data_IF_544619575879
#
_entry.id   IF_544619575879
#
_cell.length_a   1.000
_cell.length_b   1.000
_cell.length_c   1.000
_cell.angle_alpha   90.00
_cell.angle_beta   90.00
_cell.angle_gamma   90.00
#
_symmetry.space_group_name_H-M   'P 1'
#
loop_
_entity.id
_entity.type
_entity.pdbx_description
1 polymer ?
#
# COMPACT_ATOMS: atom_id res chain seq x y z
N UNK A 1 19.36 57.97 11.77
CA UNK A 1 18.81 56.95 11.37
C UNK A 1 18.83 56.19 12.40
N UNK A 2 17.84 56.54 13.31
CA UNK A 2 17.53 55.69 14.65
C UNK A 2 16.11 55.48 14.60
N UNK A 3 15.54 54.27 14.00
CA UNK A 3 14.39 53.28 14.00
C UNK A 3 14.51 52.06 13.55
N UNK A 4 15.42 51.36 14.37
CA UNK A 4 15.38 49.90 13.47
C UNK A 4 14.76 49.44 15.14
N UNK A 5 13.78 48.99 15.60
CA UNK A 5 13.55 48.01 17.09
C UNK A 5 14.62 47.27 16.87
N UNK A 6 14.69 47.35 18.52
CA UNK A 6 15.35 46.15 19.25
C UNK A 6 15.17 44.68 19.07
N UNK A 7 14.24 43.93 18.25
CA UNK A 7 14.57 42.79 17.67
C UNK A 7 15.46 42.90 16.18
N UNK A 8 17.02 42.19 16.71
CA UNK A 8 17.20 41.53 15.44
C UNK A 8 16.89 41.21 14.31
N UNK A 9 16.50 41.97 13.61
CA UNK A 9 15.71 41.57 11.79
C UNK A 9 17.38 40.89 11.41
N UNK A 10 16.57 40.18 10.93
CA UNK A 10 17.94 39.21 9.94
C UNK A 10 16.68 38.63 8.82
N UNK A 11 17.90 38.17 7.94
CA UNK A 11 16.99 37.35 6.59
C UNK A 11 15.49 36.51 7.02
N UNK A 12 16.08 35.24 7.91
CA UNK A 12 15.56 34.08 8.56
C UNK A 12 14.29 34.66 8.93
N UNK A 13 14.12 35.52 9.78
CA UNK A 13 12.67 36.18 10.27
C UNK A 13 12.32 36.84 9.33
N UNK A 14 12.94 37.79 9.12
CA UNK A 14 11.44 38.69 7.36
C UNK A 14 10.88 37.19 6.72
N UNK A 15 12.21 36.05 6.39
CA UNK A 15 11.53 34.84 5.88
C UNK A 15 10.26 34.35 6.24
N UNK A 16 10.60 33.64 7.74
CA UNK A 16 9.42 33.56 8.40
C UNK A 16 8.54 34.03 8.33
N UNK A 17 8.46 35.23 9.02
CA UNK A 17 7.11 36.44 9.00
C UNK A 17 6.55 36.36 7.58
N UNK A 18 7.14 36.51 6.36
CA UNK A 18 6.66 36.52 4.90
C UNK A 18 5.77 34.83 5.16
N UNK A 19 6.43 34.09 5.21
CA UNK A 19 5.80 33.26 4.92
C UNK A 19 4.16 32.83 5.59
N UNK A 20 4.62 33.10 7.41
CA UNK A 20 3.36 33.05 7.78
C UNK A 20 1.89 34.20 7.29
N UNK A 21 2.40 35.28 6.86
CA UNK A 21 1.47 36.11 6.18
C UNK A 21 1.15 35.28 4.74
N UNK A 22 1.87 35.04 4.34
CA UNK A 22 1.45 34.52 3.26
C UNK A 22 0.24 33.35 3.27
N UNK A 23 0.75 32.34 4.58
CA UNK A 23 -0.24 31.44 4.59
C UNK A 23 -1.38 31.63 5.22
N UNK A 24 -1.94 32.88 6.03
CA UNK A 24 -2.20 33.48 6.36
C UNK A 24 -3.56 34.21 5.59
N UNK A 25 -3.01 34.89 4.54
CA UNK A 25 -3.47 35.76 3.30
C UNK A 25 -4.27 34.21 2.41
N UNK A 26 -3.53 33.49 2.42
CA UNK A 26 -4.30 31.83 1.76
C UNK A 26 -5.38 31.39 2.31
N UNK A 27 -5.67 31.19 3.45
CA UNK A 27 -6.67 31.00 4.07
C UNK A 27 -7.97 32.15 4.20
N UNK A 28 -7.26 33.16 3.73
CA UNK A 28 -8.75 34.11 4.16
C UNK A 28 -8.90 34.46 2.53
N UNK A 29 -8.22 34.23 1.32
CA UNK A 29 -8.86 34.08 0.37
C UNK A 29 -9.75 32.43 0.06
N UNK A 30 -8.97 31.48 0.52
CA UNK A 30 -10.22 30.28 0.56
C UNK A 30 -11.67 30.60 1.17
N UNK A 31 -12.03 31.06 2.38
CA UNK A 31 -13.07 31.39 3.25
C UNK A 31 -13.68 32.35 1.93
N UNK A 32 -13.34 33.51 1.37
CA UNK A 32 -13.61 34.83 0.93
C UNK A 32 -14.55 34.15 0.01
N UNK A 33 -13.78 33.25 -1.13
CA UNK A 33 -14.25 32.38 -2.32
C UNK A 33 -15.58 31.40 -1.97
N UNK A 34 -15.14 30.94 -0.82
CA UNK A 34 -16.19 29.90 -0.23
C UNK A 34 -17.92 30.18 -0.21
N UNK A 35 -17.44 31.95 0.76
CA UNK A 35 -18.67 33.06 0.83
C UNK A 35 -19.71 33.48 -0.29
N UNK A 36 -18.30 33.52 -1.34
CA UNK A 36 -18.79 34.20 -2.63
C UNK A 36 -19.38 32.78 -3.58
N UNK A 37 -19.09 31.97 -3.46
CA UNK A 37 -19.89 30.33 -4.66
C UNK A 37 -20.59 30.62 -3.35
N UNK A 38 -20.80 30.25 -1.88
CA UNK A 38 -22.13 29.97 -1.57
C UNK A 38 -23.41 30.82 -1.80
N UNK A 39 -22.84 32.41 -1.69
CA UNK A 39 -24.05 33.26 -2.41
C UNK A 39 -24.55 33.30 -3.77
N UNK A 40 -23.31 32.90 -4.89
CA UNK A 40 -23.88 32.59 -5.95
C UNK A 40 -24.82 31.39 -6.52
N UNK A 41 -24.54 30.38 -5.64
CA UNK A 41 -25.58 29.22 -4.95
C UNK A 41 -26.87 29.46 -4.65
N UNK A 42 -26.97 30.42 -3.35
CA UNK A 42 -28.03 30.67 -3.19
C UNK A 42 -28.98 31.61 -4.06
N UNK A 43 -28.30 32.18 -5.31
CA UNK A 43 -28.69 32.78 -6.32
C UNK A 43 -29.56 31.96 -7.10
N UNK A 44 -28.74 31.49 -7.63
CA UNK A 44 -29.20 30.89 -8.76
C UNK A 44 -29.52 28.88 -8.56
N UNK A 45 -30.15 28.91 -7.80
CA UNK A 45 -30.28 27.70 -7.71
C UNK A 45 -31.99 27.20 -7.61
N UNK A 46 -32.64 25.83 -7.67
CA UNK A 46 -34.14 25.98 -8.08
C UNK A 46 -34.47 25.70 -6.44
N UNK A 47 -35.03 27.30 -6.49
CA UNK A 47 -35.66 27.89 -5.05
C UNK A 47 -37.31 27.02 -4.74
N UNK A 48 -37.81 26.53 -5.74
CA UNK A 48 -38.67 25.44 -5.60
C UNK A 48 -38.07 23.96 -4.80
N UNK A 49 -37.17 23.40 -5.07
CA UNK A 49 -36.49 22.38 -4.90
C UNK A 49 -35.81 22.80 -3.48
N UNK A 50 -34.76 23.87 -3.66
CA UNK A 50 -34.03 23.49 -2.60
C UNK A 50 -34.33 25.01 -1.82
N UNK A 51 -34.60 24.51 -0.66
CA UNK A 51 -34.97 25.60 0.44
C UNK A 51 -34.27 25.74 1.36
N UNK A 52 -33.95 27.38 2.06
CA UNK A 52 -32.84 27.49 2.80
C UNK A 52 -33.49 27.12 4.34
N UNK A 53 -32.73 26.36 5.28
CA UNK A 53 -32.85 26.26 5.88
C UNK A 53 -31.57 26.63 7.28
N UNK A 54 -30.55 26.96 7.25
CA UNK A 54 -29.97 27.43 7.85
C UNK A 54 -28.51 27.86 7.68
N UNK A 55 -27.54 28.32 8.50
CA UNK A 55 -25.96 28.35 8.49
C UNK A 55 -25.54 27.38 9.22
N UNK A 56 -24.75 26.32 8.88
CA UNK A 56 -24.31 25.49 9.75
C UNK A 56 -22.42 25.83 9.21
N UNK A 57 -21.36 26.52 10.44
CA UNK A 57 -20.21 26.93 10.75
C UNK A 57 -19.79 24.66 10.81
N UNK A 58 -18.68 24.94 9.99
CA UNK A 58 -17.51 23.58 9.82
C UNK A 58 -15.78 24.51 9.47
N UNK A 59 -14.93 23.54 10.55
CA UNK A 59 -13.71 23.90 10.25
C UNK A 59 -13.12 22.94 9.56
N UNK A 60 -12.18 22.88 8.40
CA UNK A 60 -11.12 22.14 7.19
C UNK A 60 -10.07 22.41 7.80
N UNK A 61 -9.18 21.53 7.77
CA UNK A 61 -7.59 21.41 7.65
C UNK A 61 -7.34 21.34 6.42
N UNK A 62 -6.37 22.16 5.61
CA UNK A 62 -6.11 22.35 4.61
C UNK A 62 -4.73 22.43 4.94
N UNK A 63 -3.75 22.50 3.21
CA UNK A 63 -2.60 22.71 3.19
C UNK A 63 -1.96 24.16 3.86
N UNK A 64 -3.11 25.05 4.32
CA UNK A 64 -2.77 26.28 4.24
C UNK A 64 -3.25 26.56 5.66
N UNK A 65 -3.03 25.50 6.93
CA UNK A 65 -3.78 25.68 7.99
C UNK A 65 -5.22 25.46 7.94
N UNK A 66 -5.79 25.74 9.25
CA UNK A 66 -7.20 25.56 9.81
C UNK A 66 -7.74 26.66 8.95
N UNK A 67 -8.84 26.59 8.19
CA UNK A 67 -9.85 27.41 7.70
C UNK A 67 -11.46 27.01 8.48
N UNK A 68 -11.95 28.51 9.16
CA UNK A 68 -13.59 28.02 9.45
C UNK A 68 -14.34 28.98 8.89
N UNK A 69 -15.28 28.19 8.34
CA UNK A 69 -16.87 29.36 7.40
C UNK A 69 -17.61 28.56 7.96
N UNK A 70 -18.55 29.57 7.64
CA UNK A 70 -19.87 29.04 7.54
C UNK A 70 -20.69 28.82 6.29
N UNK A 71 -21.58 28.17 5.54
CA UNK A 71 -21.78 27.41 4.85
C UNK A 71 -23.62 26.98 4.74
N UNK A 72 -24.57 27.40 3.90
CA UNK A 72 -26.05 26.92 4.17
C UNK A 72 -26.15 25.69 3.91
N UNK A 73 -27.48 25.41 4.75
CA UNK A 73 -27.72 24.52 4.67
C UNK A 73 -29.40 24.59 4.05
N UNK A 74 -29.63 23.18 2.16
CA UNK A 74 -30.83 23.48 1.91
C UNK A 74 -31.44 21.86 2.62
N UNK A 75 -32.73 22.40 2.89
CA UNK A 75 -34.09 21.11 2.58
C UNK A 75 -34.77 20.89 1.49
N UNK A 76 -34.41 19.96 1.06
CA UNK A 76 -35.05 19.13 -0.52
C UNK A 76 -36.06 17.84 0.31
N UNK A 77 -37.79 17.76 -0.56
CA UNK A 77 -37.97 17.24 -0.33
C UNK A 77 -38.11 15.94 -1.66
N UNK A 78 -37.89 15.04 -1.84
CA UNK A 78 -38.20 13.98 -2.63
C UNK A 78 -38.58 12.63 -1.97
N UNK A 79 -39.94 12.41 -2.57
CA UNK A 79 -40.79 11.29 -2.55
C UNK A 79 -41.31 11.37 -1.18
N UNK A 80 -41.60 12.77 -0.96
CA UNK A 80 -42.33 12.87 0.72
C UNK A 80 -41.71 12.47 2.16
N UNK A 81 -39.96 12.59 1.32
CA UNK A 81 -38.74 12.47 2.32
C UNK A 81 -37.94 13.68 2.31
N UNK A 82 -38.42 14.40 3.76
CA UNK A 82 -37.65 15.70 3.82
C UNK A 82 -36.01 14.96 3.76
N UNK A 83 -35.03 15.72 3.21
CA UNK A 83 -33.60 15.68 3.44
C UNK A 83 -32.56 16.78 3.42
N UNK A 84 -31.62 16.83 4.46
CA UNK A 84 -30.62 18.04 4.14
C UNK A 84 -29.99 17.83 3.35
N UNK A 85 -29.19 18.90 2.86
CA UNK A 85 -27.85 18.74 1.85
C UNK A 85 -27.14 20.21 1.48
N UNK A 86 -26.22 20.12 1.82
CA UNK A 86 -25.00 21.23 1.54
C UNK A 86 -24.53 21.44 0.50
N UNK A 87 -25.23 22.40 -0.60
CA UNK A 87 -25.16 22.59 -2.29
C UNK A 87 -23.48 22.98 -2.55
N UNK A 88 -22.75 24.00 -0.99
CA UNK A 88 -21.57 23.91 -1.91
C UNK A 88 -20.76 22.65 -1.67
N UNK A 89 -21.03 21.79 -0.76
CA UNK A 89 -20.32 20.86 -0.91
C UNK A 89 -20.47 19.81 -1.65
N UNK A 90 -21.55 19.46 -2.03
CA UNK A 90 -22.04 19.06 -3.83
C UNK A 90 -21.20 19.95 -4.28
N UNK A 91 -20.98 20.98 -5.16
CA UNK A 91 -20.67 21.39 -5.96
C UNK A 91 -19.09 21.28 -6.55
N UNK A 92 -18.60 21.90 -5.09
CA UNK A 92 -16.58 21.57 -4.84
C UNK A 92 -16.27 20.19 -4.22
N UNK A 93 -17.48 19.22 -4.75
CA UNK A 93 -16.75 17.94 -4.29
C UNK A 93 -16.06 17.53 -3.06
N UNK A 94 -16.52 18.30 -2.08
CA UNK A 94 -15.69 18.46 -0.96
C UNK A 94 -16.18 17.31 -0.06
N UNK A 95 -14.97 16.47 -0.16
CA UNK A 95 -14.58 14.66 0.44
C UNK A 95 -13.54 14.61 1.54
N UNK A 96 -13.89 15.15 2.91
CA UNK A 96 -13.02 15.64 3.70
C UNK A 96 -13.63 14.05 4.70
N UNK A 97 -12.31 13.56 4.17
CA UNK A 97 -12.19 12.27 5.82
C UNK A 97 -12.21 12.96 7.16
N UNK A 98 -13.27 13.58 7.77
CA UNK A 98 -13.41 14.22 8.75
C UNK A 98 -12.98 15.50 8.65
N UNK A 99 -12.58 15.98 9.35
CA UNK A 99 -11.99 18.03 9.24
C UNK A 99 -11.18 17.85 8.41
N UNK A 100 -10.42 16.54 7.38
CA UNK A 100 -9.23 17.49 6.77
C UNK A 100 -9.59 16.94 5.07
N UNK A 101 -8.97 18.01 4.63
CA UNK A 101 -9.11 18.01 2.97
C UNK A 101 -8.30 16.87 2.14
N UNK A 102 -8.84 16.77 1.07
CA UNK A 102 -8.03 15.38 0.43
C UNK A 102 -6.37 15.80 0.09
N UNK A 103 -6.34 16.83 0.14
CA UNK A 103 -4.69 17.21 -0.05
C UNK A 103 -4.12 16.72 1.08
N UNK A 104 -4.37 17.52 2.75
CA UNK A 104 -3.79 17.13 3.51
C UNK A 104 -3.81 15.07 3.84
N UNK A 105 -5.26 14.77 3.26
CA UNK A 105 -5.15 13.29 3.35
C UNK A 105 -4.01 12.60 2.41
N UNK A 106 -3.62 13.00 1.68
CA UNK A 106 -2.61 12.91 0.59
C UNK A 106 -1.21 12.99 1.42
N UNK A 107 -0.92 14.06 1.85
CA UNK A 107 0.03 14.50 2.63
C UNK A 107 0.62 13.73 3.81
N UNK A 108 -0.98 13.13 4.70
CA UNK A 108 -0.71 12.00 5.65
C UNK A 108 0.03 10.60 4.79
N UNK A 109 -0.70 10.39 4.03
CA UNK A 109 -0.76 8.94 2.61
C UNK A 109 0.70 9.08 2.92
N UNK A 110 1.62 9.83 1.87
CA UNK A 110 2.42 10.09 1.53
C UNK A 110 3.51 9.87 2.74
N UNK A 111 3.47 10.48 3.69
CA UNK A 111 4.36 10.39 5.34
C UNK A 111 4.22 9.00 5.97
N UNK A 112 3.04 8.24 5.92
CA UNK A 112 2.85 7.47 6.82
C UNK A 112 3.55 6.06 5.90
N UNK A 113 3.69 5.82 4.63
CA UNK A 113 4.50 5.00 4.01
C UNK A 113 5.89 4.79 4.21
N UNK A 114 6.59 5.70 4.45
CA UNK A 114 7.87 5.89 5.06
C UNK A 114 8.03 6.36 6.82
N UNK A 115 7.03 6.58 7.49
CA UNK A 115 7.49 7.38 8.91
C UNK A 115 6.45 6.52 9.76
N UNK A 116 6.45 5.97 11.22
CA UNK A 116 5.32 6.21 11.92
C UNK A 116 4.27 6.95 12.20
N UNK A 117 3.40 6.56 12.43
CA UNK A 117 1.96 7.39 12.89
C UNK A 117 2.42 8.78 13.49
N UNK A 118 3.10 8.66 14.80
CA UNK A 118 3.75 9.97 15.68
C UNK A 118 4.66 11.08 14.68
N UNK A 119 5.81 10.83 13.98
CA UNK A 119 6.42 11.07 13.13
C UNK A 119 5.44 12.11 11.84
N UNK A 120 4.39 10.77 11.20
CA UNK A 120 3.81 11.84 9.74
C UNK A 120 2.94 12.55 10.72
N UNK A 121 2.27 12.88 11.66
CA UNK A 121 1.72 13.77 12.66
C UNK A 121 2.45 14.92 12.91
N UNK A 122 3.48 14.70 12.90
CA UNK A 122 4.36 15.74 13.60
C UNK A 122 4.81 16.35 12.39
N UNK A 123 5.54 15.40 10.95
CA UNK A 123 5.64 16.66 10.14
C UNK A 123 4.49 17.16 9.26
N UNK A 124 3.09 16.56 9.15
CA UNK A 124 2.00 17.06 8.91
C UNK A 124 1.57 18.46 9.38
N UNK A 125 2.04 18.35 10.62
CA UNK A 125 1.63 19.65 11.92
C UNK A 125 2.21 20.27 11.35
N UNK A 126 3.54 20.31 11.15
CA UNK A 126 4.48 21.69 10.63
C UNK A 126 4.67 22.21 9.43
N UNK A 127 3.86 21.15 8.16
CA UNK A 127 4.00 21.37 7.14
C UNK A 127 2.45 22.30 6.57
N UNK A 128 1.69 22.24 7.53
CA UNK A 128 0.62 22.62 7.70
C UNK A 128 0.28 23.94 8.41
N UNK A 129 0.65 24.04 9.22
CA UNK A 129 0.44 24.88 10.59
C UNK A 129 -0.70 24.33 11.01
N UNK A 130 -1.02 23.27 10.95
CA UNK A 130 -2.82 22.49 11.36
C UNK A 130 -1.98 21.51 12.54
N UNK A 131 -2.95 21.25 13.59
CA UNK A 131 -2.11 20.91 15.03
C UNK A 131 -3.53 18.99 14.11
N UNK A 132 -2.31 17.88 14.13
CA UNK A 132 -2.85 16.85 13.53
C UNK A 132 -2.35 16.24 14.97
N UNK A 133 -2.82 14.89 15.23
CA UNK A 133 -2.57 14.17 16.13
C UNK A 133 -2.43 12.72 15.69
N UNK A 134 -2.01 11.72 16.39
CA UNK A 134 -1.37 10.37 15.82
C UNK A 134 -2.69 9.75 15.71
N UNK A 135 -3.37 9.62 16.55
CA UNK A 135 -4.68 8.96 16.64
C UNK A 135 -5.64 9.55 15.52
N UNK A 136 -5.26 10.81 14.97
CA UNK A 136 -6.42 11.37 13.29
C UNK A 136 -5.48 10.57 12.20
N UNK A 137 -3.93 11.12 12.15
CA UNK A 137 -3.86 10.29 10.93
C UNK A 137 -4.24 8.32 11.19
N UNK A 138 -3.58 7.51 12.27
CA UNK A 138 -3.94 6.76 12.51
C UNK A 138 -5.68 6.03 11.83
N UNK A 139 -6.93 6.98 12.71
CA UNK A 139 -8.13 6.71 11.37
C UNK A 139 -8.06 7.00 10.30
N UNK A 140 -7.73 8.17 9.64
CA UNK A 140 -7.71 8.42 8.30
C UNK A 140 -7.16 7.05 7.55
N UNK A 141 -6.37 6.68 8.21
CA UNK A 141 -5.27 5.24 6.77
C UNK A 141 -6.13 4.65 7.00
N UNK A 142 -6.78 3.82 8.22
CA UNK A 142 -7.63 2.75 8.03
C UNK A 142 -8.83 3.00 7.94
N UNK A 143 -10.03 4.31 7.39
CA UNK A 143 -11.19 4.82 6.75
C UNK A 143 -10.94 4.79 5.49
N UNK A 144 -9.54 5.35 5.16
CA UNK A 144 -8.83 5.31 3.80
C UNK A 144 -8.65 3.84 3.18
N UNK A 145 -8.15 2.63 4.35
CA UNK A 145 -8.24 1.46 3.59
C UNK A 145 -9.49 0.47 3.78
N UNK A 146 -10.60 1.15 4.51
CA UNK A 146 -11.43 0.28 4.36
C UNK A 146 -12.07 0.62 2.93
N UNK A 147 -12.25 1.98 2.31
CA UNK A 147 -12.78 2.46 0.99
C UNK A 147 -12.18 1.81 0.11
N UNK A 148 -10.78 1.55 0.20
CA UNK A 148 -9.98 1.03 -1.02
C UNK A 148 -10.45 -0.75 -1.18
N UNK A 149 -10.49 -1.01 0.06
CA UNK A 149 -10.71 -2.17 0.03
C UNK A 149 -12.51 -3.03 -0.17
N UNK A 150 -13.33 -2.10 -0.26
CA UNK A 150 -14.38 -1.87 -0.90
C UNK A 150 -14.87 -1.58 -2.23
N UNK A 151 -13.89 -0.77 -3.10
CA UNK A 151 -13.57 -0.58 -4.30
C UNK A 151 -13.04 -2.29 -4.92
N UNK A 152 -11.94 -2.21 -4.05
CA UNK A 152 -11.22 -4.12 -4.77
C UNK A 152 -12.25 -4.68 -5.05
N UNK A 153 -13.55 -5.09 -4.38
CA UNK A 153 -14.36 -6.47 -3.57
C UNK A 153 -15.28 -5.84 -5.00
N UNK A 154 -15.66 -4.71 -5.18
CA UNK A 154 -16.82 -3.85 -5.69
C UNK A 154 -16.00 -4.17 -7.09
N UNK A 155 -14.88 -4.03 -7.68
CA UNK A 155 -13.91 -4.26 -8.65
C UNK A 155 -14.15 -5.80 -9.34
N UNK A 156 -13.86 -6.88 -7.96
CA UNK A 156 -13.97 -7.99 -8.49
C UNK A 156 -15.23 -8.95 -8.86
N UNK A 157 -16.46 -8.04 -8.18
CA UNK A 157 -17.32 -8.90 -8.73
C UNK A 157 -17.88 -8.44 -9.97
N UNK A 158 -17.28 -6.99 -10.28
CA UNK A 158 -17.95 -6.64 -11.77
C UNK A 158 -17.22 -7.42 -13.00
N UNK A 159 -15.82 -7.84 -12.47
CA UNK A 159 -14.98 -9.07 -13.26
C UNK A 159 -15.64 -9.97 -12.87
N UNK A 160 -16.33 -10.74 -12.11
CA UNK A 160 -16.17 -11.96 -12.05
C UNK A 160 -17.97 -11.76 -12.90
N UNK A 161 -18.84 -11.31 -12.82
CA UNK A 161 -19.99 -10.91 -13.54
C UNK A 161 -19.64 -11.11 -14.80
N UNK A 162 -18.44 -10.48 -15.67
CA UNK A 162 -18.04 -10.59 -16.65
C UNK A 162 -18.94 -9.09 -17.61
N UNK A 163 -19.11 -8.06 -16.49
CA UNK A 163 -19.07 -6.56 -16.66
C UNK A 163 -17.91 -5.80 -17.39
N UNK A 164 -16.93 -5.88 -16.76
CA UNK A 164 -15.57 -5.11 -17.23
C UNK A 164 -14.21 -6.47 -17.46
N UNK A 165 -13.51 -5.68 -18.96
CA UNK A 165 -12.59 -6.60 -19.47
C UNK A 165 -11.52 -5.46 -19.67
N UNK A 166 -10.07 -6.44 -19.54
CA UNK A 166 -9.36 -5.56 -20.52
C UNK A 166 -9.06 -5.14 -21.64
N UNK A 167 -8.59 -4.11 -21.71
CA UNK A 167 -8.54 -3.31 -23.23
C UNK A 167 -7.00 -3.46 -24.34
N UNK A 168 -5.79 -3.98 -23.44
CA UNK A 168 -4.36 -4.28 -23.67
C UNK A 168 -4.12 -5.79 -24.11
N UNK A 169 -3.50 -5.66 -24.92
CA UNK A 169 -3.36 -7.01 -25.92
C UNK A 169 -1.36 -7.38 -25.03
N UNK A 170 -1.17 -8.05 -24.56
CA UNK A 170 -0.04 -9.10 -24.21
C UNK A 170 -0.29 -10.55 -24.44
N UNK A 171 0.99 -11.27 -25.02
CA UNK A 171 1.10 -12.66 -25.22
C UNK A 171 1.60 -13.12 -23.82
N UNK A 172 2.39 -12.51 -23.01
CA UNK A 172 3.22 -13.04 -22.13
C UNK A 172 2.88 -12.14 -20.73
N UNK A 173 2.78 -12.57 -19.49
CA UNK A 173 2.65 -11.67 -18.29
C UNK A 173 3.39 -12.58 -17.35
N UNK A 174 3.93 -12.10 -16.74
CA UNK A 174 5.30 -12.38 -15.46
C UNK A 174 4.22 -11.89 -14.13
N UNK A 175 4.36 -12.90 -13.10
CA UNK A 175 3.71 -12.71 -12.01
C UNK A 175 5.13 -13.09 -10.61
N UNK A 176 5.48 -11.93 -10.64
CA UNK A 176 6.18 -12.04 -9.12
C UNK A 176 5.69 -12.27 -8.16
N UNK A 177 5.98 -13.86 -7.59
CA UNK A 177 5.41 -13.64 -5.84
C UNK A 177 6.22 -13.62 -4.99
N UNK A 178 5.75 -12.83 -3.66
CA UNK A 178 6.96 -12.69 -2.59
C UNK A 178 5.95 -12.96 -1.62
N UNK A 179 6.22 -13.39 -0.05
CA UNK A 179 6.00 -13.27 1.00
C UNK A 179 6.66 -12.81 2.08
N UNK A 180 6.10 -11.24 2.46
CA UNK A 180 6.24 -10.73 3.72
C UNK A 180 5.85 -11.07 5.36
N UNK A 181 7.03 -11.52 5.98
CA UNK A 181 6.44 -11.74 7.46
C UNK A 181 6.72 -10.76 8.44
N UNK A 182 5.28 -10.44 8.77
CA UNK A 182 5.48 -8.90 9.83
C UNK A 182 5.30 -9.66 11.25
N UNK A 183 6.27 -9.49 12.32
CA UNK A 183 6.02 -9.29 13.29
C UNK A 183 4.63 -8.97 13.86
N UNK A 184 3.73 -9.68 14.80
CA UNK A 184 2.93 -8.70 15.06
C UNK A 184 3.39 -8.26 16.56
N UNK A 185 2.93 -6.17 17.50
CA UNK A 185 3.69 -6.40 18.41
C UNK A 185 2.96 -6.86 19.43
N UNK A 186 3.09 -7.50 20.61
CA UNK A 186 2.48 -7.97 21.66
C UNK A 186 1.91 -6.88 22.83
N UNK A 187 0.42 -6.66 22.62
CA UNK A 187 0.00 -5.79 23.78
C UNK A 187 0.49 -5.89 25.29
N UNK A 188 0.75 -4.42 25.76
CA UNK A 188 1.74 -4.79 27.20
C UNK A 188 1.33 -5.55 28.39
N UNK A 189 -0.31 -6.34 28.44
CA UNK A 189 -1.10 -6.32 29.32
C UNK A 189 -0.87 -8.17 29.11
N UNK A 190 -0.33 -9.10 27.32
CA UNK A 190 0.34 -9.93 27.34
C UNK A 190 1.54 -10.18 27.66
N UNK A 191 2.58 -9.31 27.39
CA UNK A 191 3.64 -8.84 28.16
C UNK A 191 4.39 -9.40 29.18
N UNK A 192 3.41 -9.09 30.59
CA UNK A 192 3.31 -9.31 31.47
C UNK A 192 2.80 -10.46 32.29
N UNK A 193 1.86 -11.15 31.23
CA UNK A 193 1.45 -12.61 31.45
C UNK A 193 2.08 -13.59 31.35
N UNK A 194 2.97 -13.11 30.14
CA UNK A 194 3.76 -14.75 29.38
C UNK A 194 5.20 -14.31 30.77
N UNK A 195 5.51 -12.84 31.29
CA UNK A 195 6.62 -12.90 31.58
C UNK A 195 6.78 -14.05 33.46
N UNK A 196 5.50 -13.79 33.51
CA UNK A 196 5.00 -14.84 34.76
C UNK A 196 4.71 -16.51 34.70
N UNK A 197 4.70 -16.66 33.00
CA UNK A 197 4.19 -18.02 32.69
C UNK A 197 5.78 -18.96 32.40
N UNK A 198 6.65 -18.12 31.86
CA UNK A 198 7.72 -18.64 31.62
C UNK A 198 8.83 -18.86 32.74
N UNK A 199 8.36 -18.16 33.90
CA UNK A 199 9.15 -19.08 35.22
C UNK A 199 8.34 -19.85 35.94
N UNK A 200 7.31 -20.73 35.65
CA UNK A 200 6.68 -21.69 35.82
C UNK A 200 6.90 -23.40 34.66
N UNK A 201 7.15 -22.68 33.40
CA UNK A 201 7.39 -23.84 32.45
C UNK A 201 8.34 -23.69 31.75
N UNK A 202 9.17 -24.35 32.62
CA UNK A 202 10.46 -24.75 31.91
C UNK A 202 9.96 -26.67 31.37
N UNK A 203 9.09 -26.87 30.69
CA UNK A 203 9.50 -28.10 29.84
C UNK A 203 7.90 -28.12 28.96
N UNK A 204 8.22 -28.02 27.77
CA UNK A 204 7.92 -28.93 26.31
C UNK A 204 8.08 -27.95 25.44
N UNK A 205 8.68 -28.02 24.35
CA UNK A 205 9.36 -27.71 23.18
C UNK A 205 7.84 -27.89 21.95
N UNK A 206 7.10 -26.91 22.38
CA UNK A 206 5.87 -26.90 21.58
C UNK A 206 6.51 -25.72 20.72
N UNK A 207 6.55 -25.83 19.05
CA UNK A 207 6.49 -25.27 18.12
C UNK A 207 5.72 -23.73 18.35
N UNK A 208 6.92 -22.83 18.69
CA UNK A 208 6.72 -21.54 19.01
C UNK A 208 5.39 -21.18 17.69
N UNK A 209 4.06 -20.64 18.07
CA UNK A 209 3.26 -20.42 16.99
C UNK A 209 3.84 -18.97 16.30
N UNK A 210 4.10 -18.95 15.06
CA UNK A 210 4.61 -17.85 14.73
C UNK A 210 3.90 -16.64 14.82
N UNK A 211 4.16 -15.67 15.85
CA UNK A 211 2.90 -14.26 16.22
C UNK A 211 3.16 -13.46 15.31
N UNK A 212 2.73 -13.47 14.18
CA UNK A 212 2.79 -12.41 12.66
C UNK A 212 1.85 -12.93 11.92
N UNK A 213 2.11 -11.33 10.74
CA UNK A 213 0.58 -11.56 9.81
C UNK A 213 2.01 -11.88 8.66
N UNK A 214 1.40 -12.65 7.49
CA UNK A 214 2.02 -12.55 6.28
C UNK A 214 1.39 -11.82 5.12
N UNK A 215 2.16 -10.82 4.88
CA UNK A 215 2.02 -10.24 3.88
C UNK A 215 1.92 -10.55 2.31
N UNK A 216 0.99 -11.71 1.66
CA UNK A 216 1.45 -11.75 0.22
C UNK A 216 1.07 -10.69 -0.57
N UNK A 217 2.09 -10.75 -2.01
CA UNK A 217 2.40 -9.73 -2.77
C UNK A 217 2.95 -10.52 -3.99
N UNK A 218 2.03 -10.10 -4.86
CA UNK A 218 2.56 -10.50 -6.67
C UNK A 218 2.81 -9.06 -7.59
N UNK A 219 3.51 -9.32 -7.95
CA UNK A 219 4.12 -7.92 -9.00
C UNK A 219 3.72 -8.41 -10.11
N UNK A 220 2.62 -7.94 -11.06
CA UNK A 220 2.25 -8.34 -12.23
C UNK A 220 3.33 -7.40 -13.30
N UNK A 221 3.47 -7.80 -14.11
CA UNK A 221 4.45 -7.28 -15.67
C UNK A 221 4.20 -7.52 -17.02
N UNK A 222 4.52 -7.14 -17.89
CA UNK A 222 4.48 -7.76 -19.80
C UNK A 222 5.90 -8.17 -20.03
N UNK A 223 7.32 -8.54 -18.76
CA UNK A 223 8.50 -8.33 -19.21
C UNK A 223 9.60 -6.86 -18.44
N UNK A 224 10.63 -7.28 -18.79
CA UNK A 224 11.49 -6.01 -18.51
C UNK A 224 12.28 -5.07 -20.25
N UNK A 225 12.53 -3.71 -19.11
CA UNK A 225 12.96 -2.94 -20.74
C UNK A 225 14.06 -2.52 -19.86
N UNK A 226 15.46 -2.15 -20.59
CA UNK A 226 16.37 -1.68 -20.58
C UNK A 226 16.14 -0.10 -20.13
N UNK A 227 17.05 0.27 -19.30
CA UNK A 227 17.30 1.55 -19.54
C UNK A 227 18.41 2.23 -19.61
N UNK A 228 19.22 1.40 -19.23
CA UNK A 228 20.74 1.48 -19.13
C UNK A 228 21.51 -0.25 -19.34
N UNK A 229 22.58 0.50 -19.55
CA UNK A 229 23.66 -1.08 -19.37
C UNK A 229 23.25 -1.61 -17.95
N UNK A 230 22.29 -3.03 -17.70
CA UNK A 230 22.69 -3.32 -16.88
C UNK A 230 21.19 -2.65 -15.61
N UNK A 231 20.57 -1.92 -16.09
CA UNK A 231 19.44 -1.19 -15.45
C UNK A 231 18.14 -1.38 -15.92
N UNK A 232 17.13 -2.14 -15.30
CA UNK A 232 15.98 -2.53 -16.10
C UNK A 232 14.92 -2.10 -15.13
N UNK A 233 14.01 -1.82 -16.31
CA UNK A 233 12.49 -1.25 -15.76
C UNK A 233 11.15 -2.16 -15.84
N UNK A 234 10.30 -2.93 -15.28
CA UNK A 234 9.37 -3.57 -15.15
C UNK A 234 8.50 -2.60 -16.15
N UNK A 235 8.09 -3.56 -17.10
CA UNK A 235 7.15 -2.83 -18.42
C UNK A 235 5.47 -2.93 -18.27
N UNK A 236 5.20 -2.40 -17.64
CA UNK A 236 3.79 -2.16 -17.17
C UNK A 236 2.95 -2.63 -15.67
N UNK A 237 3.94 -2.18 -15.09
CA UNK A 237 4.02 -2.82 -13.74
C UNK A 237 2.59 -2.54 -12.60
N UNK A 238 1.56 -4.00 -12.74
CA UNK A 238 0.65 -3.82 -11.39
C UNK A 238 1.13 -4.51 -10.12
N UNK A 239 0.90 -3.94 -9.02
CA UNK A 239 1.16 -4.99 -7.85
C UNK A 239 0.27 -4.87 -6.78
N UNK A 240 -0.45 -6.15 -6.58
CA UNK A 240 -1.44 -6.62 -5.47
C UNK A 240 -1.12 -7.28 -4.41
N UNK A 241 -1.45 -7.30 -3.46
CA UNK A 241 -1.15 -8.31 -1.92
C UNK A 241 -2.48 -8.34 -1.37
N UNK A 242 -2.20 -9.52 -0.43
CA UNK A 242 -3.17 -9.62 0.99
C UNK A 242 -2.21 -10.03 1.50
N UNK A 243 -3.48 -9.25 2.97
CA UNK A 243 -2.70 -10.38 4.19
C UNK A 243 -3.53 -11.96 4.86
N UNK A 244 -4.37 -12.27 3.64
CA UNK A 244 -5.18 -13.38 3.56
C UNK A 244 -4.66 -14.74 3.24
N UNK A 245 -5.53 -15.28 2.65
CA UNK A 245 -5.07 -16.52 2.03
C UNK A 245 -4.31 -16.78 0.56
N UNK A 246 -3.47 -17.53 0.15
CA UNK A 246 -2.86 -17.53 -0.91
C UNK A 246 -4.62 -17.35 -2.19
N UNK A 247 -5.65 -17.99 -1.96
CA UNK A 247 -6.18 -17.91 -2.95
C UNK A 247 -7.29 -16.37 -2.91
N UNK A 248 -7.09 -15.81 -1.89
CA UNK A 248 -7.16 -14.56 -2.07
C UNK A 248 -6.76 -13.41 -3.13
N UNK A 249 -5.51 -13.62 -2.98
CA UNK A 249 -4.43 -13.16 -3.53
C UNK A 249 -4.56 -13.30 -5.31
N UNK A 250 -4.95 -14.74 -5.17
CA UNK A 250 -5.23 -15.40 -6.50
C UNK A 250 -6.21 -14.34 -7.66
N UNK A 251 -7.33 -14.70 -6.56
CA UNK A 251 -8.72 -13.76 -6.91
C UNK A 251 -7.75 -12.22 -7.54
N UNK A 252 -7.92 -11.61 -6.55
CA UNK A 252 -7.05 -10.27 -6.72
C UNK A 252 -5.99 -9.97 -7.74
N UNK A 253 -5.31 -11.32 -8.12
CA UNK A 253 -4.56 -11.36 -9.12
C UNK A 253 -4.87 -11.45 -10.95
N UNK A 254 -5.80 -12.61 -11.18
CA UNK A 254 -6.79 -12.79 -11.87
C UNK A 254 -7.38 -11.82 -12.14
N UNK A 255 -8.23 -10.58 -11.33
CA UNK A 255 -9.25 -9.55 -11.63
C UNK A 255 -8.06 -8.21 -12.24
N UNK A 256 -7.27 -8.27 -11.62
CA UNK A 256 -6.19 -7.29 -11.93
C UNK A 256 -5.53 -7.33 -13.74
N UNK A 257 -5.18 -8.83 -13.93
CA UNK A 257 -5.11 -9.06 -15.29
C UNK A 257 -6.07 -9.26 -16.27
N UNK A 258 -7.65 -9.91 -15.81
CA UNK A 258 -8.84 -9.99 -16.52
C UNK A 258 -9.13 -8.39 -16.82
N UNK A 259 -8.92 -7.35 -16.06
CA UNK A 259 -9.52 -6.48 -16.05
C UNK A 259 -8.63 -5.26 -16.53
N UNK A 260 -7.31 -5.44 -17.20
CA UNK A 260 -6.26 -4.46 -17.73
C UNK A 260 -5.44 -5.48 -19.02
N UNK A 261 -5.83 -7.22 -19.50
CA UNK A 261 -5.22 -7.24 -20.19
C UNK A 261 -6.57 -8.25 -21.34
N UNK A 262 -6.61 -8.06 -22.43
CA UNK A 262 -7.81 -9.03 -23.06
C UNK A 262 -7.38 -10.44 -22.92
N UNK A 263 -8.27 -11.50 -22.31
CA UNK A 263 -8.11 -12.56 -21.95
C UNK A 263 -7.56 -13.74 -23.28
N UNK A 264 -7.90 -13.38 -24.77
CA UNK A 264 -7.76 -13.95 -25.85
C UNK A 264 -6.18 -14.09 -26.31
N UNK A 265 -5.64 -12.64 -25.89
CA UNK A 265 -4.33 -12.32 -26.06
C UNK A 265 -3.26 -12.67 -25.53
N UNK A 266 -3.57 -13.04 -24.26
CA UNK A 266 -2.66 -13.86 -23.30
C UNK A 266 -2.75 -15.57 -23.82
N UNK A 267 -1.28 -15.84 -24.01
CA UNK A 267 -0.39 -16.94 -24.20
C UNK A 267 0.01 -17.72 -23.51
N UNK A 268 0.39 -17.14 -22.29
CA UNK A 268 0.70 -18.09 -21.18
C UNK A 268 1.17 -16.87 -19.74
N UNK A 269 0.92 -17.21 -18.91
CA UNK A 269 1.25 -16.74 -17.04
C UNK A 269 2.48 -17.31 -16.64
N UNK A 270 3.94 -16.53 -16.36
CA UNK A 270 4.60 -16.76 -15.98
C UNK A 270 4.82 -16.68 -14.69
N UNK A 271 4.37 -17.30 -13.74
CA UNK A 271 4.50 -17.12 -12.19
C UNK A 271 5.48 -17.91 -11.17
N UNK A 272 6.34 -16.56 -10.94
CA UNK A 272 8.14 -16.91 -10.58
C UNK A 272 7.80 -16.67 -8.92
N UNK A 273 8.12 -17.62 -7.81
CA UNK A 273 8.37 -18.01 -6.74
C UNK A 273 9.54 -18.34 -6.25
N UNK A 274 9.34 -18.08 -4.70
CA UNK A 274 10.79 -18.97 -3.93
C UNK A 274 10.33 -20.47 -3.49
N UNK A 275 9.42 -21.22 -4.28
CA UNK A 275 8.82 -22.16 -3.78
C UNK A 275 8.42 -22.51 -2.46
N UNK A 276 7.82 -21.37 -1.93
CA UNK A 276 6.81 -21.53 -0.59
C UNK A 276 5.19 -22.34 -1.10
N UNK A 277 4.87 -23.14 -0.03
CA UNK A 277 3.64 -23.86 -0.31
C UNK A 277 2.90 -23.48 -1.21
N UNK A 278 2.51 -22.04 -0.67
CA UNK A 278 1.24 -21.35 -0.82
C UNK A 278 1.54 -20.57 -2.66
N UNK A 279 3.17 -20.04 -2.71
CA UNK A 279 3.20 -19.81 -4.32
C UNK A 279 3.07 -21.22 -5.35
N UNK A 280 2.99 -22.21 -5.39
CA UNK A 280 2.98 -23.16 -6.04
C UNK A 280 1.22 -23.52 -6.39
N UNK A 281 0.63 -23.40 -5.11
CA UNK A 281 -0.68 -24.02 -5.02
C UNK A 281 -1.58 -22.43 -5.63
N UNK A 282 -0.91 -21.38 -6.26
CA UNK A 282 -1.35 -20.41 -6.71
C UNK A 282 -1.74 -21.19 -8.15
N UNK A 283 -1.37 -22.06 -9.02
CA UNK A 283 -1.31 -21.94 -10.49
C UNK A 283 -2.72 -22.81 -10.48
N UNK A 284 -3.74 -22.60 -11.34
CA UNK A 284 -5.00 -23.33 -11.45
C UNK A 284 -5.37 -23.25 -12.87
N UNK A 285 -4.71 -22.07 -13.47
CA UNK A 285 -5.14 -22.20 -15.18
C UNK A 285 -3.91 -22.78 -16.32
N UNK A 286 -4.87 -23.20 -16.97
CA UNK A 286 -4.24 -23.63 -18.81
C UNK A 286 -2.72 -23.08 -19.24
N UNK A 287 -3.09 -21.96 -19.47
CA UNK A 287 -1.91 -20.76 -19.47
C UNK A 287 -1.03 -20.69 -18.37
N UNK A 288 -1.12 -20.98 -17.06
CA UNK A 288 -0.27 -20.81 -16.76
C UNK A 288 0.81 -21.54 -16.23
N UNK A 289 2.19 -20.98 -15.26
CA UNK A 289 3.26 -21.76 -15.73
C UNK A 289 3.75 -21.50 -14.44
N UNK A 290 4.35 -22.48 -13.45
CA UNK A 290 5.39 -22.07 -12.29
C UNK A 290 6.25 -22.19 -12.96
N UNK A 291 7.61 -21.08 -12.53
CA UNK A 291 8.84 -21.06 -12.58
C UNK A 291 9.32 -20.90 -11.07
N UNK A 292 10.44 -21.70 -10.77
CA UNK A 292 11.18 -21.18 -9.35
C UNK A 292 11.88 -19.78 -9.50
N UNK A 293 12.66 -19.05 -8.64
CA UNK A 293 13.07 -17.96 -8.50
C UNK A 293 14.40 -18.12 -8.42
N UNK A 294 15.50 -18.11 -9.46
CA UNK A 294 16.62 -18.70 -9.49
C UNK A 294 17.25 -18.25 -8.34
N UNK A 295 17.36 -16.96 -8.22
CA UNK A 295 18.41 -16.19 -6.92
C UNK A 295 17.90 -17.04 -5.53
N UNK A 296 16.41 -17.58 -5.18
CA UNK A 296 15.82 -18.69 -4.19
C UNK A 296 16.44 -19.81 -4.61
N UNK A 297 17.27 -20.37 -5.96
CA UNK A 297 17.68 -21.55 -6.26
C UNK A 297 18.92 -21.78 -5.84
N UNK A 298 19.80 -20.45 -6.01
CA UNK A 298 21.21 -20.37 -5.96
C UNK A 298 21.41 -20.22 -4.55
N UNK A 299 20.80 -19.42 -4.04
CA UNK A 299 20.95 -19.03 -2.22
C UNK A 299 20.63 -20.88 -1.75
N UNK A 300 19.64 -21.65 -2.34
CA UNK A 300 19.69 -22.74 -1.18
C UNK A 300 20.84 -23.49 -1.86
N UNK A 301 21.97 -23.36 -2.98
CA UNK A 301 22.64 -23.95 -3.17
C UNK A 301 23.78 -23.73 -2.26
N UNK A 302 23.84 -22.69 -2.24
CA UNK A 302 25.39 -21.89 -1.74
C UNK A 302 24.66 -22.52 -0.20
N UNK A 303 23.84 -22.20 0.39
CA UNK A 303 23.78 -23.17 1.71
C UNK A 303 23.65 -24.32 1.73
N UNK A 304 23.65 -25.32 0.75
CA UNK A 304 23.47 -26.83 1.14
C UNK A 304 24.73 -27.61 0.59
N UNK A 305 25.92 -26.58 -0.22
CA UNK A 305 26.90 -27.46 -1.23
C UNK A 305 28.48 -26.22 -0.44
N UNK A 306 28.76 -26.81 0.55
CA UNK A 306 30.20 -26.08 0.65
C UNK A 306 31.65 -25.98 -0.32
N UNK A 307 31.73 -27.32 -1.09
CA UNK A 307 32.57 -27.46 -1.97
C UNK A 307 31.96 -26.96 -3.41
N UNK A 308 32.91 -25.66 -3.74
CA UNK A 308 32.94 -25.05 -4.98
C UNK A 308 32.89 -25.85 -6.12
N UNK A 309 33.13 -26.29 -6.53
CA UNK A 309 33.37 -27.21 -7.70
C UNK A 309 32.19 -28.18 -7.70
N UNK A 310 31.96 -28.52 -6.73
CA UNK A 310 30.28 -29.10 -7.16
C UNK A 310 29.50 -27.90 -7.44
N UNK A 311 29.42 -27.14 -6.15
CA UNK A 311 28.53 -25.94 -6.70
C UNK A 311 28.38 -25.39 -7.57
N UNK A 312 29.58 -25.21 -8.53
CA UNK A 312 30.03 -24.82 -10.19
C UNK A 312 29.02 -25.22 -11.13
N UNK A 313 29.35 -27.00 -11.33
CA UNK A 313 28.66 -28.13 -11.90
C UNK A 313 27.09 -27.99 -11.17
N UNK A 314 26.70 -27.91 -10.09
CA UNK A 314 25.24 -27.62 -10.25
C UNK A 314 24.65 -26.53 -10.60
N UNK A 315 25.19 -25.63 -10.36
CA UNK A 315 25.02 -24.18 -11.39
C UNK A 315 24.82 -24.63 -12.84
N UNK A 316 25.59 -25.10 -13.49
CA UNK A 316 25.83 -25.16 -15.07
C UNK A 316 24.48 -25.98 -15.17
N UNK A 317 24.73 -27.32 -14.50
CA UNK A 317 23.10 -28.23 -14.60
C UNK A 317 21.36 -27.12 -14.63
N UNK A 318 21.20 -26.33 -13.80
CA UNK A 318 20.28 -25.69 -13.70
C UNK A 318 20.14 -24.89 -14.79
N UNK A 319 21.04 -24.47 -15.00
CA UNK A 319 20.63 -23.42 -16.52
C UNK A 319 20.79 -23.94 -18.10
N UNK A 320 20.80 -25.55 -18.17
CA UNK A 320 21.07 -26.41 -19.16
C UNK A 320 19.85 -26.70 -18.82
N UNK A 321 18.84 -26.57 -18.07
CA UNK A 321 17.62 -27.78 -17.73
C UNK A 321 17.54 -29.04 -17.78
N UNK A 322 18.78 -29.67 -17.19
CA UNK A 322 18.93 -31.26 -17.09
C UNK A 322 18.82 -31.28 -15.44
N UNK A 323 17.59 -31.11 -15.02
CA UNK A 323 17.04 -30.93 -13.98
C UNK A 323 17.07 -32.17 -13.14
N UNK A 324 17.40 -34.02 -13.64
CA UNK A 324 17.48 -34.97 -13.48
C UNK A 324 19.03 -35.29 -12.59
N UNK A 325 20.08 -34.76 -13.63
CA UNK A 325 21.37 -34.76 -13.20
C UNK A 325 21.33 -34.26 -12.13
N UNK A 326 21.01 -33.03 -11.65
CA UNK A 326 20.84 -32.40 -10.22
C UNK A 326 21.00 -33.18 -9.16
N UNK A 327 19.68 -34.17 -9.03
CA UNK A 327 19.63 -35.51 -8.08
C UNK A 327 20.79 -36.13 -8.06
N UNK A 328 21.27 -37.21 -9.53
CA UNK A 328 22.44 -37.41 -9.18
C UNK A 328 23.75 -37.04 -8.48
N UNK A 329 23.94 -35.47 -8.85
CA UNK A 329 25.22 -34.90 -8.69
C UNK A 329 25.00 -34.58 -6.54
N UNK A 330 23.95 -34.33 -6.33
CA UNK A 330 23.80 -34.24 -4.98
C UNK A 330 23.62 -35.80 -4.13
N UNK A 331 23.17 -36.98 -4.87
CA UNK A 331 23.77 -38.18 -4.60
C UNK A 331 25.07 -38.40 -3.55
N UNK A 332 26.09 -38.10 -5.15
CA UNK A 332 27.23 -38.07 -4.86
C UNK A 332 27.99 -37.46 -4.21
N UNK A 333 27.68 -36.19 -3.94
CA UNK A 333 28.20 -35.25 -2.65
C UNK A 333 27.70 -35.87 -1.64
N UNK A 334 26.55 -36.42 -1.20
CA UNK A 334 26.42 -36.98 -0.21
C UNK A 334 26.87 -38.19 0.36
N UNK A 335 27.01 -39.24 -0.60
CA UNK A 335 28.05 -40.43 -0.29
C UNK A 335 30.18 -39.76 -0.18
N UNK A 336 30.35 -38.75 -1.43
CA UNK A 336 31.89 -38.62 -0.54
C UNK A 336 32.12 -38.04 0.66
N UNK A 337 30.90 -36.81 1.05
CA UNK A 337 31.00 -36.79 2.53
C UNK A 337 30.90 -37.27 3.42
N UNK A 338 30.24 -38.69 3.21
CA UNK A 338 30.01 -39.52 4.16
C UNK A 338 31.10 -40.55 4.42
N UNK A 339 32.24 -40.45 3.39
CA UNK A 339 33.10 -40.97 3.23
C UNK A 339 34.05 -40.15 3.83
N UNK A 340 34.56 -39.85 3.29
CA UNK A 340 35.21 -38.26 4.35
C UNK A 340 35.04 -38.21 6.15
N UNK A 341 34.18 -38.31 6.55
CA UNK A 341 34.13 -38.45 7.32
C UNK A 341 34.27 -39.71 8.27
N UNK A 342 33.72 -40.96 7.38
CA UNK A 342 34.11 -41.81 8.21
C UNK A 342 36.07 -41.86 8.31
N UNK A 343 36.76 -41.34 6.90
CA UNK A 343 38.34 -41.27 6.98
C UNK A 343 38.93 -40.52 8.25
N UNK A 344 38.35 -39.24 8.56
CA UNK A 344 37.83 -38.79 9.58
C UNK A 344 37.78 -38.90 11.24
N UNK A 345 37.37 -40.25 10.95
CA UNK A 345 37.20 -40.36 12.52
C UNK A 345 38.02 -41.98 12.68
N UNK A 346 38.85 -42.53 11.66
CA UNK A 346 39.77 -43.33 11.60
C UNK A 346 41.50 -42.76 12.02
#
# INVERSE_FOLDING_TARGET
MKMITDEKVNFNSLEENTYKKVMKLGRELIIDNLRTLDNLIKQYRDKEIFKVKDFQRTTIKTKLGEIEFSRRRYEMETNGIKKCIYLLDELLEINCIGQYSQSVVEMIIREITKKSYRETAKTVSEDTESQITYTAVRKIVLELGEKIKNLEEEKIKLYEEGKIEGTKEAEYIFCEHDGIYIKKQKAKKEKKKRKYKEKKIQKKRSKKKKNGIELKIAVIHEGKEARYENDFKLRNKIIVGTVGKAKELKRIEDTAIGTTYKEYAIKKIIINGDGADWTGSIVEGAKEIFQLDMAHIQKKMYMAVSDKEYLKKMQEIVYTEKVKEIFSLIYNYKVELETDNKISEL
#
